data_IF_545534859665
#
_entry.id   IF_545534859665
#
_cell.length_a   1.000
_cell.length_b   1.000
_cell.length_c   1.000
_cell.angle_alpha   90.00
_cell.angle_beta   90.00
_cell.angle_gamma   90.00
#
_symmetry.space_group_name_H-M   'P 1'
#
loop_
_entity.id
_entity.type
_entity.pdbx_description
1 polymer ?
#
# COMPACT_ATOMS: atom_id res chain seq x y z
N UNK A 1 -22.41 2.91 -1.48
CA UNK A 1 -22.39 2.78 0.38
C UNK A 1 -21.14 3.34 0.93
N UNK A 2 -21.11 4.09 1.16
CA UNK A 2 -20.02 4.91 1.55
C UNK A 2 -19.53 4.22 3.12
N UNK A 3 -18.50 3.43 2.90
CA UNK A 3 -17.66 3.05 4.13
C UNK A 3 -17.72 3.85 5.01
N UNK A 4 -18.07 3.08 6.53
CA UNK A 4 -17.41 3.99 7.90
C UNK A 4 -16.03 4.72 7.72
N UNK A 5 -15.39 5.48 8.54
CA UNK A 5 -14.14 6.32 8.60
C UNK A 5 -13.42 5.22 9.08
N UNK A 6 -14.17 4.41 10.12
CA UNK A 6 -13.64 3.21 11.34
C UNK A 6 -13.59 2.04 10.26
N UNK A 7 -14.32 1.30 9.38
CA UNK A 7 -14.19 0.52 8.51
C UNK A 7 -12.79 0.76 7.36
N UNK A 8 -13.24 1.55 6.88
CA UNK A 8 -11.36 2.16 6.31
C UNK A 8 -10.57 2.55 6.68
N UNK A 9 -10.02 2.66 8.44
CA UNK A 9 -9.31 2.52 9.18
C UNK A 9 -8.70 1.26 9.41
N UNK A 10 -9.78 0.07 9.56
CA UNK A 10 -9.54 -0.79 9.72
C UNK A 10 -8.92 -1.78 8.92
N UNK A 11 -9.42 -1.15 7.48
CA UNK A 11 -9.21 -1.98 6.38
C UNK A 11 -7.85 -1.43 5.68
N UNK A 12 -7.02 -0.24 6.21
CA UNK A 12 -5.92 0.09 5.95
C UNK A 12 -4.63 -0.41 7.05
N UNK A 13 -5.26 -0.80 8.54
CA UNK A 13 -4.58 -1.75 9.05
C UNK A 13 -4.32 -3.09 8.67
N UNK A 14 -5.41 -3.84 8.29
CA UNK A 14 -5.14 -5.09 7.50
C UNK A 14 -4.47 -5.25 6.35
N UNK A 15 -4.39 -4.35 5.13
CA UNK A 15 -3.51 -4.34 4.12
C UNK A 15 -2.31 -3.84 4.49
N UNK A 16 -1.90 -2.99 5.92
CA UNK A 16 -0.39 -2.94 6.66
C UNK A 16 0.36 -4.22 6.59
N UNK A 17 -0.69 -4.81 7.59
CA UNK A 17 -0.52 -6.18 8.11
C UNK A 17 -0.29 -7.51 7.00
N UNK A 18 -0.74 -7.27 5.93
CA UNK A 18 -0.71 -8.21 4.88
C UNK A 18 0.92 -7.77 4.00
N UNK A 19 0.81 -6.82 3.91
CA UNK A 19 2.16 -6.12 3.28
C UNK A 19 3.03 -6.29 4.29
N UNK A 20 2.81 -6.50 5.68
CA UNK A 20 4.86 -6.45 6.34
C UNK A 20 4.70 -8.68 6.51
N UNK A 21 4.09 -9.10 6.45
CA UNK A 21 3.85 -10.34 6.65
C UNK A 21 4.77 -10.46 5.15
N UNK A 22 4.01 -10.48 3.95
CA UNK A 22 4.81 -10.78 2.64
C UNK A 22 6.66 -10.07 2.85
N UNK A 23 6.48 -8.74 3.22
CA UNK A 23 8.07 -8.47 3.96
C UNK A 23 9.19 -9.32 4.46
N UNK A 24 8.35 -10.22 5.48
CA UNK A 24 9.03 -10.86 5.95
C UNK A 24 9.35 -11.00 7.26
N UNK A 25 8.39 -9.74 7.78
CA UNK A 25 8.22 -9.69 9.36
C UNK A 25 7.29 -10.98 9.71
N UNK A 26 7.67 -11.39 11.09
CA UNK A 26 6.48 -12.67 11.82
C UNK A 26 6.25 -12.50 12.94
N UNK A 27 6.60 -11.36 13.97
CA UNK A 27 5.25 -11.19 15.07
C UNK A 27 4.59 -10.02 14.79
N UNK A 28 3.83 -9.83 13.64
CA UNK A 28 2.76 -8.59 13.93
C UNK A 28 1.61 -8.41 15.05
N UNK A 29 1.72 -7.76 15.60
CA UNK A 29 1.21 -7.23 17.10
C UNK A 29 0.52 -5.65 16.41
N UNK A 30 -0.93 -5.08 17.20
CA UNK A 30 -1.60 -4.25 17.54
C UNK A 30 -1.41 -4.32 18.51
N UNK A 31 -1.01 -3.10 19.65
CA UNK A 31 -0.88 -2.76 20.58
C UNK A 31 -1.97 -2.35 20.82
N UNK A 32 -2.80 -2.55 21.77
CA UNK A 32 -3.90 -2.02 22.44
C UNK A 32 -3.98 -0.71 22.88
N UNK A 33 -3.08 -0.24 23.65
CA UNK A 33 -2.53 1.36 23.54
C UNK A 33 -2.48 2.41 22.29
N UNK A 34 -2.23 1.52 20.99
CA UNK A 34 -1.67 2.08 19.82
C UNK A 34 -2.52 1.68 18.58
N UNK A 35 -3.75 2.07 18.75
CA UNK A 35 -5.11 1.52 17.88
C UNK A 35 -4.44 1.98 16.38
N UNK A 36 -4.17 0.80 15.47
CA UNK A 36 -3.69 0.84 14.24
C UNK A 36 -2.52 1.41 13.83
N UNK A 37 -1.31 0.93 14.92
CA UNK A 37 -0.02 0.79 15.09
C UNK A 37 0.75 -0.64 14.51
N UNK A 38 0.98 -1.09 14.14
CA UNK A 38 1.50 -2.61 13.98
C UNK A 38 3.17 -2.67 14.43
N UNK A 39 3.52 -3.46 15.00
CA UNK A 39 4.92 -3.70 15.41
C UNK A 39 5.25 -5.06 15.61
N UNK A 40 6.57 -5.05 15.36
CA UNK A 40 7.12 -6.58 15.30
C UNK A 40 8.45 -6.76 16.54
N UNK A 41 8.05 -7.55 17.31
CA UNK A 41 8.13 -7.38 18.40
C UNK A 41 8.73 -5.74 19.15
N UNK A 42 9.50 -5.41 19.27
CA UNK A 42 9.79 -4.05 19.81
C UNK A 42 9.72 -2.89 18.94
N UNK A 43 9.96 -3.00 18.00
CA UNK A 43 9.84 -2.25 16.64
C UNK A 43 8.61 -2.05 16.12
N UNK A 44 8.64 -0.81 16.09
CA UNK A 44 7.19 0.10 15.44
C UNK A 44 7.72 0.18 13.83
N UNK A 45 6.54 -0.83 12.88
CA UNK A 45 6.19 -1.00 11.59
C UNK A 45 5.64 0.34 11.20
N UNK A 46 6.10 0.57 9.76
CA UNK A 46 5.86 2.03 9.07
C UNK A 46 4.27 1.84 8.70
N UNK A 47 3.29 3.37 8.73
CA UNK A 47 2.21 3.30 8.43
C UNK A 47 2.00 3.39 7.16
N UNK A 48 2.49 2.45 5.93
CA UNK A 48 2.30 2.31 4.79
C UNK A 48 0.97 2.61 3.58
N UNK A 49 -0.15 2.73 4.47
CA UNK A 49 -1.05 2.95 3.82
C UNK A 49 -1.64 4.75 4.34
N UNK A 50 -0.65 5.36 5.06
CA UNK A 50 -1.09 6.29 5.81
C UNK A 50 0.09 7.25 5.84
N UNK A 51 0.99 6.78 5.44
CA UNK A 51 2.61 7.88 5.53
C UNK A 51 3.02 7.99 4.44
N UNK A 52 3.09 8.97 3.92
CA UNK A 52 3.97 8.73 2.31
C UNK A 52 5.37 8.81 2.52
N UNK A 53 5.95 9.27 3.38
CA UNK A 53 7.46 8.81 4.04
C UNK A 53 7.62 7.29 3.80
N UNK A 54 6.71 6.46 4.61
CA UNK A 54 6.84 4.76 4.72
C UNK A 54 6.84 4.57 3.63
N UNK A 55 5.15 4.87 2.31
CA UNK A 55 4.75 4.25 0.99
C UNK A 55 5.75 5.16 -0.14
N UNK A 56 6.07 5.94 -0.04
CA UNK A 56 7.11 6.07 -1.43
C UNK A 56 8.28 5.60 -1.88
N UNK A 57 9.36 4.92 -0.72
CA UNK A 57 9.91 3.77 -1.23
C UNK A 57 9.58 2.36 -1.93
N UNK A 58 8.03 2.17 -1.38
CA UNK A 58 7.58 0.59 -2.48
C UNK A 58 7.30 1.67 -3.70
N UNK A 59 7.13 2.50 -4.08
CA UNK A 59 7.05 2.40 -5.78
C UNK A 59 8.29 2.51 -6.52
N UNK A 60 9.79 3.19 -5.72
CA UNK A 60 11.06 3.21 -6.29
C UNK A 60 11.28 1.77 -6.29
N UNK A 61 11.02 0.91 -5.10
CA UNK A 61 11.52 -0.52 -5.04
C UNK A 61 11.36 -1.30 -5.83
N UNK A 62 9.80 -0.95 -5.79
CA UNK A 62 9.06 -2.47 -6.69
C UNK A 62 8.69 -1.83 -8.51
N UNK A 63 9.16 -0.49 -8.62
CA UNK A 63 8.97 -0.21 -10.19
C UNK A 63 7.48 0.23 -10.62
N UNK A 64 6.93 0.82 -9.45
CA UNK A 64 5.76 0.82 -9.73
C UNK A 64 4.69 2.29 -10.89
N UNK A 65 4.70 2.32 -11.75
CA UNK A 65 3.81 3.43 -12.27
C UNK A 65 2.95 3.53 -11.82
N UNK A 66 2.27 5.33 -11.92
CA UNK A 66 0.96 5.85 -11.41
C UNK A 66 0.51 6.66 -12.46
N UNK A 67 -0.92 6.30 -12.94
CA UNK A 67 -1.57 6.90 -14.35
C UNK A 67 -2.42 7.59 -13.69
N UNK A 68 -2.90 8.92 -13.94
CA UNK A 68 -4.01 9.18 -13.56
C UNK A 68 -4.98 9.01 -14.29
N UNK A 69 -6.40 9.27 -14.42
CA UNK A 69 -7.45 8.84 -15.43
C UNK A 69 -8.39 10.13 -15.53
N UNK A 70 -8.67 10.51 -16.41
CA UNK A 70 -9.25 11.79 -16.11
C UNK A 70 -10.75 11.55 -17.58
N UNK A 71 -11.77 11.00 -17.02
CA UNK A 71 -13.17 11.10 -17.69
C UNK A 71 -13.18 11.56 -18.94
N UNK A 72 -13.84 11.54 -20.17
CA UNK A 72 -14.16 12.11 -21.10
C UNK A 72 -15.20 13.11 -20.35
N UNK A 73 -15.05 14.72 -20.94
CA UNK A 73 -15.83 15.90 -20.00
C UNK A 73 -15.38 15.90 -19.03
N UNK A 74 -14.66 15.54 -18.48
CA UNK A 74 -14.01 15.91 -16.70
C UNK A 74 -12.92 16.91 -16.93
N UNK A 75 -12.79 17.58 -16.01
CA UNK A 75 -11.69 18.65 -15.66
C UNK A 75 -10.91 17.67 -14.73
N UNK A 76 -10.96 16.86 -14.18
CA UNK A 76 -10.14 16.39 -12.92
C UNK A 76 -10.25 15.03 -13.07
N UNK A 77 -9.26 14.02 -12.62
CA UNK A 77 -8.61 12.64 -12.40
C UNK A 77 -10.06 12.12 -11.48
N UNK A 78 -10.59 10.94 -11.84
CA UNK A 78 -11.47 10.31 -10.80
C UNK A 78 -10.92 8.88 -9.83
N UNK A 79 -10.04 8.71 -11.15
CA UNK A 79 -9.22 7.40 -10.56
C UNK A 79 -7.54 7.24 -11.10
N UNK A 80 -7.16 6.30 -10.42
CA UNK A 80 -5.51 6.15 -10.48
C UNK A 80 -5.04 4.66 -11.10
N UNK A 81 -4.79 4.24 -12.50
CA UNK A 81 -3.60 2.76 -12.33
C UNK A 81 -2.86 3.12 -11.59
N UNK A 82 -2.36 1.86 -10.58
CA UNK A 82 -0.99 2.00 -9.78
C UNK A 82 -0.34 0.70 -10.42
N UNK A 83 0.25 0.29 -11.32
CA UNK A 83 0.77 -0.56 -11.86
C UNK A 83 -0.48 -1.45 -12.68
N UNK A 84 -0.80 -2.88 -12.09
CA UNK A 84 -2.33 -3.38 -12.46
C UNK A 84 -3.42 -2.69 -11.90
N UNK A 85 -3.14 -2.42 -10.51
CA UNK A 85 -4.27 -2.06 -9.54
C UNK A 85 -5.08 -0.72 -9.94
N UNK A 86 -6.09 -0.92 -10.49
CA UNK A 86 -7.33 0.39 -10.18
C UNK A 86 -7.82 0.78 -9.08
N UNK A 87 -7.44 2.28 -8.87
CA UNK A 87 -8.19 2.64 -7.53
C UNK A 87 -8.98 3.85 -7.75
N UNK A 88 -10.43 4.09 -7.71
CA UNK A 88 -11.35 4.79 -7.59
C UNK A 88 -10.98 6.32 -6.29
N UNK A 89 -10.99 7.15 -6.29
CA UNK A 89 -10.54 8.79 -5.49
C UNK A 89 -12.07 8.57 -4.21
N UNK A 90 -12.92 8.25 -5.09
CA UNK A 90 -14.21 8.35 -4.19
C UNK A 90 -14.55 7.19 -3.14
N UNK A 91 -13.81 6.20 -3.25
CA UNK A 91 -13.45 5.25 -2.52
C UNK A 91 -12.64 5.70 -1.20
N UNK A 92 -11.91 6.33 -1.18
CA UNK A 92 -11.31 6.84 -0.26
C UNK A 92 -11.68 8.84 0.45
N UNK A 93 -10.61 8.91 1.90
CA UNK A 93 -11.13 9.74 2.48
C UNK A 93 -10.32 10.99 1.62
N UNK A 94 -9.37 11.18 1.16
CA UNK A 94 -8.58 11.63 -0.15
C UNK A 94 -7.92 11.20 -1.22
N UNK A 95 -7.22 11.76 -1.77
CA UNK A 95 -6.46 11.52 -2.94
C UNK A 95 -5.35 10.87 -2.71
N UNK A 96 -4.53 11.50 -1.66
CA UNK A 96 -3.21 10.52 -1.37
C UNK A 96 -3.40 9.26 -0.59
N UNK A 97 -4.55 9.26 0.25
CA UNK A 97 -5.14 7.89 1.38
C UNK A 97 -5.41 6.90 -0.02
N UNK A 98 -5.82 7.53 -1.17
CA UNK A 98 -6.24 6.26 -2.57
C UNK A 98 -5.13 5.99 -2.95
N UNK A 99 -4.03 6.61 -3.11
CA UNK A 99 -2.35 6.65 -3.66
C UNK A 99 -2.25 5.66 -3.54
N UNK A 100 -2.07 5.75 -1.62
CA UNK A 100 -0.92 4.67 -0.49
C UNK A 100 -1.41 3.90 -0.33
N UNK A 101 -2.71 3.64 -0.61
CA UNK A 101 -3.65 2.14 -0.67
C UNK A 101 -3.46 1.70 -2.14
N UNK A 102 -3.47 2.10 -3.12
CA UNK A 102 -3.30 1.28 -3.92
C UNK A 102 -2.00 0.98 -4.24
N UNK A 103 -0.77 2.03 -4.08
CA UNK A 103 0.73 1.23 -4.26
C UNK A 103 0.75 0.17 -2.95
N UNK A 104 0.10 -0.20 -1.88
CA UNK A 104 0.31 -0.78 -1.17
C UNK A 104 -0.17 -2.36 -1.26
N UNK A 105 -1.84 -2.29 -2.13
CA UNK A 105 -2.43 -3.36 -2.63
C UNK A 105 -1.81 -4.00 -3.97
N UNK A 106 -1.15 -3.01 -4.80
CA UNK A 106 -0.41 -3.36 -5.99
C UNK A 106 1.29 -4.12 -5.24
N UNK A 107 1.88 -3.63 -4.21
CA UNK A 107 3.12 -4.64 -4.06
C UNK A 107 2.85 -5.63 -3.31
N UNK A 108 1.85 -5.86 -2.80
CA UNK A 108 1.25 -6.94 -1.89
C UNK A 108 0.62 -7.76 -3.55
N UNK A 109 0.13 -7.31 -4.55
CA UNK A 109 -0.19 -8.08 -5.56
C UNK A 109 0.93 -9.21 -6.47
N UNK A 110 2.03 -8.49 -6.14
CA UNK A 110 3.59 -8.36 -6.93
C UNK A 110 4.27 -9.73 -5.91
N UNK A 111 3.87 -9.30 -5.06
CA UNK A 111 4.91 -10.42 -3.80
C UNK A 111 3.85 -11.65 -3.83
N UNK A 112 2.70 -11.56 -3.94
CA UNK A 112 1.83 -12.46 -3.91
C UNK A 112 1.52 -13.68 -5.23
N UNK A 113 1.91 -13.14 -6.28
CA UNK A 113 1.86 -13.47 -7.60
C UNK A 113 3.37 -12.90 -8.60
N UNK A 114 4.10 -13.19 -7.92
CA UNK A 114 5.92 -13.56 -7.95
C UNK A 114 5.92 -13.02 -10.16
N UNK A 115 5.39 -12.24 -11.01
CA UNK A 115 6.03 -12.77 -12.59
C UNK A 115 7.46 -12.92 -12.66
N UNK A 116 7.24 -14.76 -13.16
CA UNK A 116 8.60 -15.15 -13.19
C UNK A 116 9.80 -14.42 -13.76
N UNK A 117 9.28 -13.28 -14.52
CA UNK A 117 9.92 -12.41 -15.70
C UNK A 117 10.56 -11.11 -15.13
N UNK A 118 10.04 -10.95 -13.74
CA UNK A 118 11.06 -9.71 -12.69
C UNK A 118 11.92 -10.74 -11.97
N UNK A 119 11.82 -11.98 -11.58
CA UNK A 119 12.53 -12.72 -10.45
C UNK A 119 14.19 -12.80 -10.79
N UNK A 120 14.51 -12.64 -12.40
CA UNK A 120 15.56 -12.35 -12.86
C UNK A 120 16.40 -11.26 -12.35
N UNK A 121 16.06 -10.41 -11.95
CA UNK A 121 16.89 -8.95 -11.49
C UNK A 121 16.83 -9.60 -9.97
N UNK A 122 18.44 -9.84 -10.08
CA UNK A 122 19.14 -9.81 -8.83
C UNK A 122 18.93 -9.91 -7.64
N UNK A 123 18.84 -10.78 -6.58
CA UNK A 123 19.17 -11.03 -5.37
C UNK A 123 19.33 -9.60 -4.53
N UNK A 124 18.74 -9.37 -3.63
CA UNK A 124 18.23 -7.79 -2.79
C UNK A 124 19.90 -8.42 -1.95
N UNK A 125 20.37 -7.37 -1.67
CA UNK A 125 21.58 -6.88 -0.69
C UNK A 125 21.09 -6.13 0.40
N UNK A 126 20.94 -6.22 1.72
CA UNK A 126 20.88 -5.23 3.09
C UNK A 126 21.73 -4.18 2.58
N UNK A 127 21.43 -2.85 2.78
CA UNK A 127 22.03 -2.06 2.82
C UNK A 127 22.70 -1.88 4.12
N UNK A 128 23.99 -0.88 4.20
CA UNK A 128 24.89 -0.71 4.88
C UNK A 128 24.50 -0.10 5.97
#
# INVERSE_FOLDING_TARGET
MRISDQDYFRSCIAKERQLAQLLGHRQIEECYESVGTLWDGAQKLPAWTRDWAACGPLLARFGIPVVFVTPEGADEPDHAHIGATRVRFADHPDRDRALMSGIVREVIRRLEHPHPHLAAAEPLRPLP
#
